data_IF_136489393027
#
_entry.id   IF_136489393027
#
_cell.length_a   1.000
_cell.length_b   1.000
_cell.length_c   1.000
_cell.angle_alpha   90.00
_cell.angle_beta   90.00
_cell.angle_gamma   90.00
#
_symmetry.space_group_name_H-M   'P 1'
#
loop_
_entity.id
_entity.type
_entity.pdbx_description
1 polymer ?
#
# COMPACT_ATOMS: atom_id res chain seq x y z
N UNK A 1 -6.09 0.14 -25.94
CA UNK A 1 -6.86 0.67 -24.56
C UNK A 1 -7.90 -0.25 -23.56
N UNK A 2 -7.50 -1.61 -23.27
CA UNK A 2 -8.88 -2.00 -22.42
C UNK A 2 -8.83 -1.27 -20.84
N UNK A 3 -10.23 -0.97 -20.76
CA UNK A 3 -11.08 -0.54 -19.84
C UNK A 3 -10.76 -1.37 -18.46
N UNK A 4 -10.15 -0.47 -17.38
CA UNK A 4 -10.05 -1.77 -15.95
C UNK A 4 -11.40 -2.01 -15.33
N UNK A 5 -11.36 -3.07 -15.53
CA UNK A 5 -12.50 -4.21 -14.67
C UNK A 5 -13.27 -3.31 -13.51
N UNK A 6 -14.31 -3.37 -13.06
CA UNK A 6 -15.11 -2.61 -12.26
C UNK A 6 -15.05 -3.55 -10.82
N UNK A 7 -14.43 -2.57 -9.90
CA UNK A 7 -14.38 -3.31 -8.66
C UNK A 7 -13.53 -2.96 -7.78
N UNK A 8 -12.61 -1.85 -8.18
CA UNK A 8 -12.20 -1.40 -6.97
C UNK A 8 -12.40 0.15 -6.91
N UNK A 9 -12.93 0.58 -6.20
CA UNK A 9 -13.07 1.52 -5.44
C UNK A 9 -11.87 2.29 -4.95
N UNK A 10 -11.54 3.11 -5.50
CA UNK A 10 -11.29 4.44 -5.42
C UNK A 10 -9.70 4.32 -4.81
N UNK A 11 -8.71 4.61 -5.37
CA UNK A 11 -7.42 5.39 -5.40
C UNK A 11 -6.51 5.04 -6.50
N UNK A 12 -5.71 6.24 -7.42
CA UNK A 12 -4.57 5.93 -7.87
C UNK A 12 -5.17 5.85 -9.71
N UNK A 13 -5.71 6.61 -9.61
CA UNK A 13 -5.75 6.98 -11.33
C UNK A 13 -4.92 7.79 -12.19
N UNK A 14 -3.40 7.86 -11.02
CA UNK A 14 -2.75 9.11 -12.11
C UNK A 14 -1.25 9.32 -11.22
N UNK A 15 -1.02 8.10 -10.81
CA UNK A 15 0.28 8.36 -10.22
C UNK A 15 0.83 6.58 -10.28
N UNK A 16 0.65 5.90 -11.19
CA UNK A 16 0.14 4.22 -11.23
C UNK A 16 1.01 3.19 -12.11
N UNK A 17 1.92 3.67 -13.20
CA UNK A 17 2.43 2.95 -14.21
C UNK A 17 3.63 2.11 -13.91
N UNK A 18 4.33 2.42 -12.61
CA UNK A 18 5.29 1.59 -11.97
C UNK A 18 5.00 1.18 -10.88
N UNK A 19 3.60 0.95 -10.48
CA UNK A 19 3.14 0.27 -9.37
C UNK A 19 2.01 -0.85 -9.22
N UNK A 20 2.30 -1.92 -8.87
CA UNK A 20 1.13 -3.06 -9.18
C UNK A 20 0.94 -3.73 -8.04
N UNK A 21 -0.40 -4.39 -8.34
CA UNK A 21 -0.64 -5.66 -6.97
C UNK A 21 0.06 -6.64 -7.51
N UNK A 22 0.88 -7.09 -6.10
CA UNK A 22 1.37 -8.22 -5.90
C UNK A 22 1.79 -8.61 -4.56
N UNK A 23 2.33 -9.69 -4.45
CA UNK A 23 2.52 -10.61 -2.95
C UNK A 23 3.98 -11.37 -2.85
N UNK A 24 4.09 -12.10 -2.07
CA UNK A 24 5.35 -12.74 -1.46
C UNK A 24 5.55 -13.62 -2.52
N UNK A 25 4.26 -14.77 -2.84
CA UNK A 25 4.25 -15.52 -4.12
C UNK A 25 4.24 -15.06 -5.54
N UNK A 26 4.05 -14.13 -5.06
CA UNK A 26 3.63 -13.32 -7.03
C UNK A 26 4.25 -12.16 -6.70
N UNK A 27 5.55 -11.65 -6.81
CA UNK A 27 6.43 -10.62 -7.21
C UNK A 27 5.92 -10.18 -8.69
N UNK A 28 6.39 -8.30 -8.24
CA UNK A 28 6.38 -7.83 -9.09
C UNK A 28 7.06 -8.14 -10.56
N UNK A 29 6.68 -7.44 -11.96
CA UNK A 29 7.37 -7.75 -12.65
C UNK A 29 8.42 -6.69 -13.01
N UNK A 30 9.64 -7.08 -13.59
CA UNK A 30 10.78 -6.30 -13.74
C UNK A 30 10.45 -5.01 -14.24
N UNK A 31 11.06 -3.74 -13.42
CA UNK A 31 10.75 -2.59 -13.71
C UNK A 31 9.63 -1.81 -12.95
N UNK A 32 8.70 -2.74 -12.05
CA UNK A 32 7.97 -2.03 -11.40
C UNK A 32 7.66 -2.74 -10.19
N UNK A 33 7.10 -2.22 -8.98
CA UNK A 33 6.80 -2.35 -8.07
C UNK A 33 5.79 -3.03 -7.15
N UNK A 34 5.83 -3.45 -6.13
CA UNK A 34 4.08 -3.81 -5.26
C UNK A 34 4.15 -2.23 -4.91
N UNK A 35 2.27 -2.41 -5.08
CA UNK A 35 1.59 -1.52 -4.07
C UNK A 35 1.58 -2.06 -2.56
N UNK A 36 1.84 -0.98 -1.77
CA UNK A 36 1.77 -1.65 -0.25
C UNK A 36 0.42 -1.02 0.24
N UNK A 37 -0.39 -1.79 0.68
CA UNK A 37 -1.80 -1.21 0.90
C UNK A 37 -1.06 -0.84 2.92
N UNK A 38 -1.04 0.41 3.11
CA UNK A 38 -0.98 1.10 4.41
C UNK A 38 -2.17 0.82 5.29
N UNK A 39 -3.26 0.58 4.48
CA UNK A 39 -4.29 -0.04 5.90
C UNK A 39 -4.29 -1.62 6.07
N UNK A 40 -3.86 -1.82 5.93
CA UNK A 40 -3.17 -3.58 6.07
C UNK A 40 -2.79 -3.12 7.50
N UNK A 41 -1.59 -2.13 7.72
CA UNK A 41 -0.86 -1.78 8.97
C UNK A 41 -1.95 -1.39 10.19
N UNK A 42 -3.15 -1.53 10.25
CA UNK A 42 -4.28 -1.30 11.41
C UNK A 42 -3.63 -1.97 12.82
N UNK A 43 -3.32 -1.80 13.84
CA UNK A 43 -4.07 -0.15 14.05
C UNK A 43 -3.19 0.89 13.81
N UNK A 44 -2.27 0.74 13.26
CA UNK A 44 -0.93 1.92 12.57
C UNK A 44 -1.30 2.12 11.59
N UNK A 45 -2.61 3.16 11.76
CA UNK A 45 -2.96 3.87 10.22
C UNK A 45 -3.29 5.44 10.78
N UNK A 46 -3.13 6.42 9.51
CA UNK A 46 -3.05 7.41 9.70
C UNK A 46 -4.47 8.14 10.46
N UNK A 47 -5.75 7.44 10.25
CA UNK A 47 -7.41 7.53 10.45
C UNK A 47 -6.97 7.61 11.65
N UNK A 48 -6.21 6.82 12.76
CA UNK A 48 -6.24 6.60 14.21
C UNK A 48 -5.03 7.19 14.25
N UNK A 49 -4.27 8.07 14.03
CA UNK A 49 -3.57 9.07 14.41
C UNK A 49 -2.15 8.11 14.66
N UNK A 50 -1.67 7.21 14.07
CA UNK A 50 -0.91 5.94 14.23
C UNK A 50 -0.70 5.65 15.62
N UNK A 51 -1.33 6.11 16.31
CA UNK A 51 -1.85 5.60 17.94
C UNK A 51 -0.97 6.54 19.07
N UNK A 52 -0.48 7.42 18.74
CA UNK A 52 -0.12 8.45 19.26
C UNK A 52 -0.74 8.90 20.92
N UNK A 53 -2.19 9.30 20.12
CA UNK A 53 -3.05 9.68 21.19
C UNK A 53 -3.26 8.71 22.43
N UNK A 54 -2.99 7.29 22.28
CA UNK A 54 -3.19 6.16 23.32
C UNK A 54 -2.29 6.06 23.89
N UNK A 55 -1.23 7.30 23.90
CA UNK A 55 0.57 6.74 23.95
C UNK A 55 0.63 5.02 23.69
N UNK A 56 0.55 4.53 22.55
CA UNK A 56 0.91 3.69 22.10
C UNK A 56 1.67 3.65 20.73
N UNK A 57 3.12 4.43 20.38
CA UNK A 57 3.17 4.80 18.95
C UNK A 57 3.36 3.87 18.39
N UNK A 58 3.32 3.68 17.16
CA UNK A 58 3.55 2.74 16.29
C UNK A 58 4.90 2.80 15.25
N UNK A 59 6.25 1.93 15.33
CA UNK A 59 7.44 2.19 14.38
C UNK A 59 7.35 1.18 13.40
N UNK A 60 7.53 2.37 12.22
CA UNK A 60 7.93 1.33 10.66
C UNK A 60 9.32 0.77 10.39
N UNK A 61 9.03 -0.35 10.80
CA UNK A 61 10.82 -1.00 10.17
C UNK A 61 10.26 -0.84 8.89
N UNK A 62 11.57 -0.38 7.99
CA UNK A 62 12.22 -0.13 6.55
C UNK A 62 13.23 -1.38 6.26
N UNK A 63 13.32 -2.33 5.33
CA UNK A 63 14.16 -2.57 5.22
C UNK A 63 14.88 -2.37 4.27
N UNK A 64 15.84 -2.45 4.37
CA UNK A 64 17.40 -1.68 3.39
C UNK A 64 17.31 -2.58 2.12
N UNK A 65 17.07 -2.33 0.13
CA UNK A 65 17.01 -3.09 -0.88
C UNK A 65 18.82 -2.84 -1.12
#
# INVERSE_FOLDING_TARGET
YEPPKPGTTGLAAQTQEHRVPCSYGHPAPPGKSCIVDLEAFAPCVKSRGYMYDKSQPCIFLKLNK
#
